data_IF_736020726265
#
_entry.id   IF_736020726265
#
_cell.length_a   1.000
_cell.length_b   1.000
_cell.length_c   1.000
_cell.angle_alpha   90.00
_cell.angle_beta   90.00
_cell.angle_gamma   90.00
#
_symmetry.space_group_name_H-M   'P 1'
#
loop_
_entity.id
_entity.type
_entity.pdbx_description
1 polymer ?
#
# COMPACT_ATOMS: atom_id res chain seq x y z
N UNK A 1 -22.96 -3.87 -8.79
CA UNK A 1 -22.47 -5.22 -7.86
C UNK A 1 -22.15 -4.44 -6.40
N UNK A 2 -22.42 -5.29 -5.74
CA UNK A 2 -22.09 -5.13 -4.31
C UNK A 2 -20.60 -5.85 -4.47
N UNK A 3 -19.92 -5.48 -3.25
CA UNK A 3 -18.81 -5.85 -3.21
C UNK A 3 -18.04 -5.62 -1.62
N UNK A 4 -17.19 -6.70 -0.71
CA UNK A 4 -17.14 -6.31 -0.05
C UNK A 4 -15.28 -5.37 0.44
N UNK A 5 -15.76 -4.61 1.67
CA UNK A 5 -14.51 -3.40 1.91
C UNK A 5 -13.76 -4.33 3.08
N UNK A 6 -12.72 -5.05 3.09
CA UNK A 6 -11.48 -5.40 4.67
C UNK A 6 -10.88 -3.99 4.49
N UNK A 7 -11.20 -3.30 6.52
CA UNK A 7 -10.73 -2.46 6.55
C UNK A 7 -9.97 -3.05 7.63
N UNK A 8 -8.63 -2.72 7.17
CA UNK A 8 -7.42 -3.06 8.07
C UNK A 8 -6.89 -2.61 9.22
N UNK A 9 -7.48 -2.64 10.26
CA UNK A 9 -7.16 -1.82 11.63
C UNK A 9 -6.31 -2.33 12.49
N UNK A 10 -5.39 -1.31 12.87
CA UNK A 10 -4.53 -1.32 14.52
C UNK A 10 -4.86 -0.23 14.98
N UNK A 11 -6.36 -0.75 15.86
CA UNK A 11 -6.53 0.09 16.42
C UNK A 11 -6.04 0.59 17.56
N UNK A 12 -4.90 -0.24 18.37
CA UNK A 12 -4.29 0.35 19.72
C UNK A 12 -3.18 1.51 19.21
N UNK A 13 -2.75 0.76 18.00
CA UNK A 13 -1.43 1.82 17.34
C UNK A 13 -1.83 3.19 16.72
N UNK A 14 -2.98 3.01 16.12
CA UNK A 14 -3.72 4.51 15.03
C UNK A 14 -4.52 5.11 16.17
N UNK A 15 -5.52 4.33 16.99
CA UNK A 15 -6.58 5.09 17.38
C UNK A 15 -7.13 4.58 18.80
N UNK A 16 -6.16 4.54 19.44
CA UNK A 16 -5.68 5.02 21.10
C UNK A 16 -5.25 5.89 21.34
N UNK A 17 -5.76 6.08 22.96
CA UNK A 17 -4.79 7.23 23.07
C UNK A 17 -3.69 7.21 23.54
N UNK A 18 -2.78 5.95 23.56
CA UNK A 18 -1.94 5.17 24.29
C UNK A 18 -0.67 5.52 22.90
N UNK A 19 -0.60 6.47 21.79
CA UNK A 19 -0.35 6.99 20.68
C UNK A 19 -0.12 8.30 20.84
N UNK A 20 1.10 9.08 20.72
CA UNK A 20 0.80 10.63 21.04
C UNK A 20 0.70 10.86 19.37
N UNK A 21 0.57 10.59 18.21
CA UNK A 21 -0.17 10.28 17.17
C UNK A 21 -1.75 9.98 16.54
N UNK A 22 -2.39 9.62 18.25
CA UNK A 22 -3.09 8.94 17.55
C UNK A 22 -4.52 9.71 16.71
N UNK A 23 -5.02 9.10 16.17
CA UNK A 23 -7.14 9.76 15.39
C UNK A 23 -7.68 8.77 16.19
N UNK A 24 -8.56 10.09 16.31
CA UNK A 24 -10.02 8.97 16.40
C UNK A 24 -10.64 8.25 15.35
N UNK A 25 -10.84 6.68 15.44
CA UNK A 25 -11.53 6.24 14.57
C UNK A 25 -12.59 7.33 13.41
N UNK A 26 -12.14 7.24 12.26
CA UNK A 26 -13.27 7.39 11.42
C UNK A 26 -14.62 6.98 11.57
N UNK A 27 -15.42 7.99 11.71
CA UNK A 27 -17.04 7.57 11.99
C UNK A 27 -17.77 7.23 10.75
N UNK A 28 -17.61 7.46 9.14
CA UNK A 28 -17.54 6.77 8.39
C UNK A 28 -17.74 5.91 8.40
N UNK A 29 -16.66 4.87 8.84
CA UNK A 29 -17.00 3.25 8.51
C UNK A 29 -17.95 2.94 9.72
N UNK A 30 -18.07 3.89 10.62
CA UNK A 30 -19.07 3.04 11.96
C UNK A 30 -20.34 3.08 11.59
N UNK A 31 -20.59 4.61 11.01
CA UNK A 31 -22.36 5.02 10.21
C UNK A 31 -22.36 4.28 8.97
N UNK A 32 -21.69 4.04 7.99
CA UNK A 32 -22.17 3.46 6.55
C UNK A 32 -23.02 2.29 7.04
N UNK A 33 -23.99 2.57 6.06
CA UNK A 33 -24.60 0.91 5.88
C UNK A 33 -24.06 0.21 4.65
N UNK A 34 -22.70 0.39 4.45
CA UNK A 34 -22.01 -0.23 3.22
C UNK A 34 -20.87 -1.96 4.24
N UNK A 35 -20.73 -2.69 3.25
CA UNK A 35 -20.07 -4.03 4.14
C UNK A 35 -18.64 -3.75 4.33
N UNK A 36 -18.53 -3.55 5.53
CA UNK A 36 -17.35 -3.15 6.04
C UNK A 36 -16.85 -4.54 6.82
N UNK A 37 -15.90 -5.18 6.13
CA UNK A 37 -15.08 -6.46 7.47
C UNK A 37 -13.43 -5.73 8.57
N UNK A 38 -14.19 -5.41 9.44
CA UNK A 38 -12.83 -4.79 10.29
C UNK A 38 -12.03 -5.88 10.21
N UNK A 39 -10.46 -6.29 9.58
CA UNK A 39 -9.76 -6.83 9.73
C UNK A 39 -8.60 -6.25 10.56
N UNK A 40 -8.56 -6.98 11.76
CA UNK A 40 -7.94 -6.64 13.03
C UNK A 40 -6.88 -6.98 13.36
N UNK A 41 -5.99 -6.40 13.86
CA UNK A 41 -4.33 -6.46 13.92
C UNK A 41 -4.20 -6.86 15.48
N UNK A 42 -5.36 -5.82 16.48
CA UNK A 42 -5.31 -6.14 17.72
C UNK A 42 -5.97 -7.90 18.15
N UNK A 43 -4.93 -8.11 19.26
CA UNK A 43 -5.35 -8.83 19.67
C UNK A 43 -6.53 -9.41 20.53
N UNK A 44 -7.08 -7.88 21.20
CA UNK A 44 -8.33 -7.45 21.82
C UNK A 44 -9.18 -7.15 21.30
N UNK A 45 -10.51 -7.51 20.90
CA UNK A 45 -11.57 -6.91 20.52
C UNK A 45 -12.06 -5.76 21.10
N UNK A 46 -11.83 -4.32 20.13
CA UNK A 46 -12.15 -3.33 20.90
C UNK A 46 -13.70 -3.04 20.99
N UNK A 47 -13.89 -2.24 22.06
CA UNK A 47 -15.84 -2.51 22.35
C UNK A 47 -16.06 -1.47 20.68
N UNK A 48 -15.60 -0.58 20.02
CA UNK A 48 -16.34 -0.40 19.26
C UNK A 48 -16.48 -1.13 17.98
N UNK A 49 -15.73 -2.00 17.67
CA UNK A 49 -16.29 -3.47 16.96
C UNK A 49 -16.94 -3.97 17.38
N UNK A 50 -17.93 -4.71 18.37
CA UNK A 50 -18.35 -5.74 19.43
C UNK A 50 -19.71 -6.04 18.21
N UNK A 51 -20.25 -4.92 17.70
CA UNK A 51 -21.19 -5.40 16.91
C UNK A 51 -21.15 -5.36 15.28
N UNK A 52 -19.89 -5.25 14.79
CA UNK A 52 -19.53 -5.04 13.58
C UNK A 52 -18.95 -6.83 13.10
N UNK A 53 -18.51 -6.84 11.52
CA UNK A 53 -18.00 -7.99 11.23
C UNK A 53 -16.62 -7.64 11.24
N UNK A 54 -16.02 -8.54 12.21
CA UNK A 54 -14.80 -8.62 12.18
C UNK A 54 -13.97 -9.91 12.46
N UNK A 55 -12.79 -9.75 11.77
CA UNK A 55 -11.47 -10.63 11.46
C UNK A 55 -10.38 -10.61 12.61
N UNK A 56 -10.16 -11.14 13.44
CA UNK A 56 -8.74 -11.05 13.93
C UNK A 56 -7.47 -11.88 13.48
N UNK A 57 -6.77 -11.43 13.05
CA UNK A 57 -5.80 -11.81 12.48
C UNK A 57 -4.90 -13.48 13.34
N UNK A 58 -4.92 -12.23 14.50
CA UNK A 58 -4.11 -13.80 15.42
C UNK A 58 -4.85 -14.41 15.90
N UNK A 59 -5.97 -14.36 15.72
CA UNK A 59 -7.07 -15.64 15.85
C UNK A 59 -7.18 -16.61 14.60
N UNK A 60 -6.73 -16.21 13.70
CA UNK A 60 -6.94 -17.00 12.14
C UNK A 60 -5.25 -17.57 11.94
N UNK A 61 -4.65 -16.84 12.69
CA UNK A 61 -2.91 -17.13 12.32
C UNK A 61 -2.45 -16.86 12.92
N UNK A 62 -1.38 -17.39 14.05
CA UNK A 62 -1.07 -16.99 14.80
C UNK A 62 0.96 -16.49 14.53
N UNK A 63 1.06 -17.64 13.53
CA UNK A 63 2.37 -17.47 12.79
C UNK A 63 2.57 -15.86 11.77
N UNK A 64 0.92 -15.82 10.81
CA UNK A 64 1.40 -14.74 9.82
C UNK A 64 0.92 -13.41 10.93
N UNK A 65 0.59 -13.22 12.06
CA UNK A 65 0.23 -12.76 12.57
C UNK A 65 1.41 -11.88 13.52
N UNK A 66 2.50 -12.86 13.46
CA UNK A 66 3.86 -12.33 14.36
C UNK A 66 4.70 -12.05 13.30
N UNK A 67 4.57 -12.76 11.90
CA UNK A 67 4.89 -12.25 10.47
C UNK A 67 4.68 -10.73 10.40
N UNK A 68 3.27 -10.54 9.90
CA UNK A 68 3.18 -8.99 9.91
C UNK A 68 3.24 -8.16 10.91
N UNK A 69 3.09 -8.23 11.80
CA UNK A 69 3.43 -7.37 12.97
C UNK A 69 5.40 -6.85 12.73
N UNK A 70 6.64 -7.78 12.45
CA UNK A 70 7.25 -7.64 12.05
C UNK A 70 8.08 -7.23 10.83
N UNK A 71 7.53 -7.92 9.69
CA UNK A 71 8.42 -7.54 8.19
C UNK A 71 7.23 -7.53 7.24
N UNK A 72 5.75 -8.62 6.92
CA UNK A 72 5.26 -8.49 6.30
C UNK A 72 4.27 -7.19 6.14
N UNK A 73 4.05 -6.61 6.87
CA UNK A 73 2.42 -5.72 6.95
C UNK A 73 1.29 -5.90 6.38
N UNK A 74 0.84 -5.06 5.42
CA UNK A 74 -0.65 -5.51 5.12
C UNK A 74 -0.16 -6.91 4.07
N UNK A 75 0.81 -7.11 3.82
CA UNK A 75 0.69 -8.36 3.39
C UNK A 75 0.19 -9.88 3.64
N UNK A 76 0.40 -9.68 5.19
CA UNK A 76 0.08 -10.75 5.88
C UNK A 76 -1.74 -11.15 5.83
N UNK A 77 -2.48 -10.19 5.53
CA UNK A 77 -3.93 -10.09 5.23
C UNK A 77 -4.20 -10.90 3.59
N UNK A 78 -3.05 -11.07 2.75
CA UNK A 78 -2.80 -11.42 1.37
C UNK A 78 -3.18 -12.85 1.83
N UNK A 79 -1.52 -13.34 2.45
CA UNK A 79 -1.03 -14.71 2.68
C UNK A 79 -2.46 -15.59 3.61
N UNK A 80 -2.78 -14.79 4.57
CA UNK A 80 -4.25 -15.35 5.50
C UNK A 80 -5.43 -15.75 4.38
N UNK A 81 -6.23 -14.63 3.30
CA UNK A 81 -6.59 -15.29 2.20
C UNK A 81 -6.50 -16.17 1.76
N UNK A 82 -5.39 -16.05 0.99
CA UNK A 82 -4.77 -17.36 0.53
C UNK A 82 -4.94 -18.56 1.42
N UNK A 83 -4.39 -18.88 2.31
CA UNK A 83 -4.54 -19.84 3.21
C UNK A 83 -5.90 -20.17 3.93
N UNK A 84 -6.43 -19.33 3.92
CA UNK A 84 -7.73 -19.33 5.11
C UNK A 84 -9.09 -19.28 3.90
N UNK A 85 -9.07 -18.56 2.98
CA UNK A 85 -9.87 -18.18 1.49
C UNK A 85 -11.30 -17.91 2.63
N UNK A 86 -11.49 -16.85 2.97
CA UNK A 86 -12.16 -15.75 4.26
C UNK A 86 -12.80 -14.71 3.37
N UNK A 87 -12.29 -14.22 2.29
CA UNK A 87 -12.47 -13.14 1.62
C UNK A 87 -13.74 -13.02 0.84
N UNK A 88 -14.80 -12.14 0.72
CA UNK A 88 -16.05 -12.08 0.06
C UNK A 88 -15.60 -11.07 -1.45
N UNK A 89 -16.09 -11.61 -2.52
CA UNK A 89 -15.53 -11.19 -3.77
C UNK A 89 -16.77 -11.02 -4.62
N UNK A 90 -16.48 -9.29 -5.51
CA UNK A 90 -15.28 -8.65 -5.15
C UNK A 90 -14.56 -8.04 -3.89
N UNK A 91 -13.74 -7.64 -3.62
CA UNK A 91 -13.54 -6.91 -2.67
C UNK A 91 -12.52 -6.12 -2.88
N UNK A 92 -12.40 -4.87 -2.02
CA UNK A 92 -11.16 -4.30 -1.39
C UNK A 92 -10.85 -4.05 -0.31
N UNK A 93 -9.33 -4.12 -0.16
CA UNK A 93 -8.69 -3.69 1.21
C UNK A 93 -8.15 -2.46 1.20
N UNK A 94 -8.67 -1.97 2.53
CA UNK A 94 -8.14 -0.23 2.34
C UNK A 94 -8.08 -0.45 4.21
N UNK A 95 -6.55 0.72 4.27
CA UNK A 95 -6.93 0.81 5.90
C UNK A 95 -7.76 1.66 6.77
N UNK A 96 -7.65 1.46 8.29
CA UNK A 96 -8.60 2.25 8.85
C UNK A 96 -8.43 3.80 8.62
N UNK A 97 -7.19 4.24 8.15
CA UNK A 97 -7.10 5.45 8.36
C UNK A 97 -6.70 6.11 6.65
N UNK A 98 -7.42 4.99 6.09
CA UNK A 98 -8.13 6.04 4.25
C UNK A 98 -8.47 6.99 4.06
N UNK A 99 -9.69 7.10 4.85
CA UNK A 99 -10.45 8.69 4.87
C UNK A 99 -9.88 9.43 5.71
N UNK A 100 -8.91 9.58 6.14
CA UNK A 100 -7.47 10.51 6.40
C UNK A 100 -6.79 10.78 6.13
N UNK A 101 -6.20 9.74 5.13
CA UNK A 101 -4.96 9.82 4.13
C UNK A 101 -6.04 10.72 2.88
N UNK A 102 -6.97 10.18 2.35
CA UNK A 102 -7.17 10.46 1.51
C UNK A 102 -8.52 11.58 1.77
N UNK A 103 -8.34 12.25 2.30
CA UNK A 103 -9.36 13.74 2.47
C UNK A 103 -9.19 14.82 1.21
N UNK A 104 -9.20 14.29 0.21
CA UNK A 104 -8.97 15.20 -1.22
C UNK A 104 -10.16 14.47 -2.32
N UNK A 105 -10.22 13.27 -1.76
CA UNK A 105 -11.26 12.09 -2.70
C UNK A 105 -12.62 13.08 -2.45
N UNK A 106 -13.12 13.65 -3.53
CA UNK A 106 -14.50 14.64 -3.28
C UNK A 106 -15.64 13.33 -3.64
N UNK A 107 -16.99 13.73 -2.76
CA UNK A 107 -17.72 12.65 -2.76
C UNK A 107 -17.24 12.51 -1.42
N UNK A 108 -18.41 11.77 -0.88
CA UNK A 108 -17.92 10.87 0.39
C UNK A 108 -17.66 9.44 -0.54
N UNK A 109 -16.35 8.81 -0.35
CA UNK A 109 -15.89 7.79 -1.01
C UNK A 109 -16.82 6.50 -0.84
N UNK A 110 -17.93 6.98 0.20
CA UNK A 110 -19.21 5.92 0.20
C UNK A 110 -20.22 5.95 -1.07
N UNK A 111 -20.02 6.98 -2.29
CA UNK A 111 -20.52 7.03 -3.08
C UNK A 111 -19.79 6.60 -4.50
N UNK A 112 -18.56 6.45 -4.50
CA UNK A 112 -17.69 6.01 -5.38
C UNK A 112 -17.64 4.22 -5.44
N UNK A 113 -17.91 3.76 -4.03
CA UNK A 113 -17.99 2.46 -4.11
C UNK A 113 -18.91 1.31 -5.03
N UNK A 114 -19.83 1.61 -5.90
CA UNK A 114 -20.40 1.27 -6.65
C UNK A 114 -20.02 1.38 -7.98
N UNK A 115 -19.41 2.39 -8.13
CA UNK A 115 -18.62 2.49 -9.77
C UNK A 115 -17.40 1.83 -8.99
N UNK A 116 -16.83 2.03 -8.36
CA UNK A 116 -15.13 1.23 -8.06
C UNK A 116 -15.65 -0.07 -8.33
N UNK A 117 -16.61 -0.91 -7.51
CA UNK A 117 -17.09 -2.23 -7.54
C UNK A 117 -17.34 -2.78 -9.15
N UNK A 118 -18.25 -1.87 -10.12
CA UNK A 118 -18.57 -1.88 -11.20
C UNK A 118 -17.70 -1.89 -12.46
N UNK A 119 -16.43 -1.36 -12.15
CA UNK A 119 -15.09 -1.79 -13.04
C UNK A 119 -14.83 -3.11 -12.74
N UNK A 120 -14.65 -3.80 -11.84
CA UNK A 120 -14.36 -5.30 -11.75
C UNK A 120 -15.52 -6.44 -13.07
N UNK A 121 -15.97 -5.42 -13.41
CA UNK A 121 -16.89 -6.38 -14.34
C UNK A 121 -15.64 -5.98 -16.17
N UNK A 122 -14.90 -5.19 -15.72
CA UNK A 122 -13.60 -5.15 -16.72
C UNK A 122 -12.54 -5.19 -16.79
N UNK A 123 -12.35 -4.78 -15.61
CA UNK A 123 -10.53 -5.01 -14.78
C UNK A 123 -11.03 -6.62 -13.73
N UNK A 124 -9.51 -7.12 -13.28
CA UNK A 124 -9.51 -8.47 -12.67
C UNK A 124 -8.77 -7.30 -10.96
N UNK A 125 -8.25 -6.46 -11.12
CA UNK A 125 -7.85 -5.86 -10.30
C UNK A 125 -8.21 -4.24 -10.22
N UNK A 126 -7.72 -3.34 -9.18
CA UNK A 126 -8.08 -2.39 -8.59
C UNK A 126 -7.49 -1.43 -7.96
N UNK A 127 -6.52 -0.11 -7.90
CA UNK A 127 -5.66 0.62 -6.58
C UNK A 127 -6.68 1.31 -6.29
N UNK A 128 -6.93 1.90 -4.75
CA UNK A 128 -7.23 3.14 -4.67
C UNK A 128 -6.03 3.89 -4.03
N UNK A 129 -5.90 5.32 -3.93
CA UNK A 129 -4.90 6.10 -3.70
C UNK A 129 -4.77 5.77 -2.20
N UNK A 130 -2.98 5.30 -1.81
CA UNK A 130 -3.02 5.45 -0.24
C UNK A 130 -2.43 6.84 0.27
N UNK A 131 -2.13 7.69 -0.13
CA UNK A 131 -1.87 8.98 0.28
C UNK A 131 -2.36 10.16 -0.75
N UNK A 132 -2.62 11.26 -0.63
CA UNK A 132 -2.20 12.60 -1.97
C UNK A 132 -1.34 12.22 -2.41
N UNK A 133 -0.94 11.99 -3.21
CA UNK A 133 0.27 11.95 -4.33
C UNK A 133 -0.44 11.94 -5.76
N UNK A 134 0.03 13.12 -6.48
CA UNK A 134 -0.20 13.06 -7.88
C UNK A 134 -0.65 11.81 -8.47
N UNK A 135 -0.85 11.68 -9.60
CA UNK A 135 -1.09 10.43 -10.74
C UNK A 135 0.72 10.79 -11.41
N UNK A 136 1.93 9.96 -11.50
CA UNK A 136 2.78 10.09 -11.66
C UNK A 136 3.52 8.74 -12.37
N UNK A 137 4.70 8.50 -12.80
CA UNK A 137 5.24 7.31 -13.24
C UNK A 137 6.44 7.52 -12.46
N UNK A 138 6.82 6.87 -10.95
CA UNK A 138 8.54 6.62 -10.61
C UNK A 138 9.27 5.91 -11.64
N UNK A 139 10.56 6.76 -12.11
CA UNK A 139 11.81 5.97 -12.65
C UNK A 139 12.60 5.27 -11.71
N UNK A 140 12.76 3.91 -11.41
CA UNK A 140 13.18 3.23 -11.04
C UNK A 140 14.66 2.83 -11.70
N UNK A 141 15.62 3.79 -12.53
CA UNK A 141 16.80 3.45 -13.36
C UNK A 141 17.76 4.29 -11.83
N UNK A 142 18.06 3.37 -11.37
CA UNK A 142 19.17 3.36 -9.89
C UNK A 142 20.64 3.86 -10.14
N UNK A 143 20.96 3.29 -11.55
CA UNK A 143 22.17 3.66 -11.98
C UNK A 143 22.54 5.56 -12.15
N UNK A 144 21.52 6.03 -12.68
CA UNK A 144 21.63 7.99 -12.52
C UNK A 144 21.32 8.17 -11.02
N UNK A 145 20.91 7.13 -10.06
CA UNK A 145 20.78 8.09 -8.62
C UNK A 145 21.59 7.83 -7.57
N UNK A 146 22.40 6.78 -7.67
CA UNK A 146 23.60 6.85 -7.35
C UNK A 146 24.76 7.85 -7.17
N UNK A 147 24.63 8.40 -8.13
CA UNK A 147 25.79 9.48 -8.40
C UNK A 147 25.63 10.63 -8.01
N UNK A 148 24.28 11.43 -7.92
CA UNK A 148 23.79 12.80 -7.97
C UNK A 148 22.51 13.10 -7.00
N UNK A 149 21.66 12.30 -6.54
CA UNK A 149 20.80 12.51 -6.05
C UNK A 149 19.90 11.07 -4.92
N UNK A 150 20.87 11.09 -4.22
CA UNK A 150 20.34 9.58 -3.29
C UNK A 150 19.61 10.56 -2.06
N UNK A 151 19.62 11.81 -2.26
CA UNK A 151 18.62 12.06 -1.03
C UNK A 151 17.23 12.80 -1.32
N UNK A 152 17.30 12.80 -2.90
CA UNK A 152 15.58 12.54 -3.10
C UNK A 152 14.95 11.86 -3.40
N UNK A 153 15.16 10.65 -2.57
CA UNK A 153 14.76 9.32 -3.14
C UNK A 153 14.87 8.69 -1.29
N UNK A 154 14.59 9.68 -0.14
CA UNK A 154 14.94 9.25 1.22
C UNK A 154 13.71 8.25 1.79
N UNK A 155 12.60 8.55 0.61
CA UNK A 155 11.26 7.65 1.18
C UNK A 155 11.22 5.97 0.99
N UNK A 156 11.98 5.65 -0.25
CA UNK A 156 12.26 4.39 -0.74
C UNK A 156 13.87 3.92 -0.59
N UNK A 157 14.33 2.85 0.11
CA UNK A 157 15.23 2.56 0.92
C UNK A 157 15.77 1.51 -0.24
N UNK A 158 15.69 0.94 -1.28
CA UNK A 158 15.92 0.00 -1.81
C UNK A 158 17.23 0.22 -2.33
N UNK A 159 18.53 -0.52 -2.75
CA UNK A 159 19.98 -1.00 -2.97
C UNK A 159 19.80 -1.77 -4.34
N UNK A 160 21.21 -1.40 -4.46
CA UNK A 160 21.89 -2.30 -6.07
C UNK A 160 21.16 -3.88 -5.88
N UNK A 161 21.33 -4.33 -5.15
CA UNK A 161 21.22 -6.17 -4.46
C UNK A 161 19.78 -6.14 -4.68
N UNK A 162 19.19 -5.46 -4.45
CA UNK A 162 17.24 -5.34 -4.55
C UNK A 162 16.77 -5.89 -5.96
N UNK A 163 17.85 -4.88 -7.08
CA UNK A 163 17.03 -5.07 -8.68
C UNK A 163 18.33 -6.52 -8.94
N UNK A 164 19.16 -6.85 -8.60
CA UNK A 164 19.82 -8.47 -9.00
C UNK A 164 19.23 -9.41 -8.38
N UNK A 165 18.46 -9.02 -6.88
CA UNK A 165 17.40 -10.39 -6.73
C UNK A 165 16.11 -10.43 -7.94
N UNK A 166 15.61 -9.28 -7.81
CA UNK A 166 14.46 -9.00 -8.83
C UNK A 166 15.09 -9.54 -10.07
N UNK A 167 15.47 -9.38 -10.85
CA UNK A 167 16.02 -9.93 -11.66
C UNK A 167 16.43 -11.25 -11.87
N UNK A 168 16.82 -12.23 -10.89
CA UNK A 168 16.78 -13.83 -10.57
C UNK A 168 15.88 -14.40 -10.29
N UNK A 169 14.98 -13.23 -9.62
CA UNK A 169 13.79 -14.40 -9.06
C UNK A 169 12.94 -14.26 -10.13
N UNK A 170 12.43 -13.07 -10.93
CA UNK A 170 11.18 -12.69 -11.91
C UNK A 170 11.81 -12.67 -13.65
N UNK A 171 13.25 -12.72 -13.45
CA UNK A 171 13.79 -12.46 -14.87
C UNK A 171 13.70 -11.02 -15.43
N UNK A 172 13.69 -10.02 -14.79
CA UNK A 172 13.36 -8.68 -15.02
C UNK A 172 14.23 -7.76 -14.63
N UNK A 173 14.75 -7.11 -15.83
CA UNK A 173 16.13 -6.23 -15.27
C UNK A 173 15.42 -4.81 -15.55
N UNK A 174 15.50 -4.68 -14.17
CA UNK A 174 14.44 -3.38 -13.64
C UNK A 174 14.70 -2.00 -14.38
N UNK A 175 15.74 -1.73 -14.43
CA UNK A 175 16.42 -0.32 -15.03
C UNK A 175 16.21 -0.35 -16.59
N UNK A 176 16.69 -1.26 -17.36
CA UNK A 176 16.39 -1.56 -18.52
C UNK A 176 15.01 -1.98 -19.33
N UNK A 177 13.97 -2.75 -18.63
CA UNK A 177 12.76 -3.08 -18.81
C UNK A 177 11.90 -2.79 -18.53
N UNK A 178 12.14 -2.51 -17.29
CA UNK A 178 10.56 -2.31 -16.10
C UNK A 178 11.60 -0.56 -15.00
N UNK A 179 11.42 0.07 -16.26
CA UNK A 179 12.31 2.04 -15.60
C UNK A 179 10.91 2.48 -15.09
N UNK A 180 9.99 2.33 -15.53
CA UNK A 180 8.62 2.75 -14.79
C UNK A 180 7.47 2.24 -14.03
N UNK A 181 7.43 2.97 -13.11
CA UNK A 181 6.28 2.21 -12.15
C UNK A 181 5.20 3.40 -11.91
N UNK A 182 3.93 3.17 -11.92
CA UNK A 182 3.19 3.97 -10.86
C UNK A 182 3.04 4.30 -9.84
N UNK A 183 2.99 5.54 -9.04
CA UNK A 183 2.68 5.87 -8.27
C UNK A 183 1.95 5.83 -7.05
N UNK A 184 1.58 4.24 -7.21
CA UNK A 184 0.09 4.01 -6.81
C UNK A 184 0.20 2.52 -5.58
N UNK A 185 1.55 3.34 -4.90
CA UNK A 185 2.14 2.41 -3.89
C UNK A 185 1.98 2.31 -2.51
N UNK A 186 1.81 1.35 -2.09
CA UNK A 186 0.85 0.54 -0.84
C UNK A 186 0.02 -0.28 -1.48
N UNK A 187 -0.42 -1.30 -0.49
CA UNK A 187 -1.54 -1.90 -0.80
C UNK A 187 -2.83 -1.78 -0.75
N UNK A 188 -3.71 -0.39 -1.08
CA UNK A 188 -5.01 -0.62 -1.43
C UNK A 188 -5.46 -1.14 -2.66
N UNK A 189 -5.25 -2.25 -3.03
CA UNK A 189 -5.64 -3.05 -3.73
C UNK A 189 -6.99 -3.60 -3.92
N UNK A 190 -7.77 -4.18 -4.66
CA UNK A 190 -8.89 -4.92 -4.92
C UNK A 190 -9.05 -5.78 -6.23
N UNK A 191 -9.45 -7.10 -5.95
CA UNK A 191 -9.57 -8.22 -6.47
C UNK A 191 -10.95 -8.71 -7.00
N UNK A 192 -11.01 -8.70 -8.39
CA UNK A 192 -12.42 -9.17 -8.92
C UNK A 192 -12.99 -10.91 -8.30
N UNK A 193 -12.21 -11.59 -7.89
CA UNK A 193 -12.00 -13.03 -7.61
C UNK A 193 -10.76 -13.36 -7.15
N UNK A 194 -11.45 -14.42 -6.70
CA UNK A 194 -10.22 -15.26 -5.56
C UNK A 194 -8.70 -15.94 -6.52
N UNK A 195 -9.21 -16.37 -7.55
CA UNK A 195 -8.32 -16.81 -9.00
C UNK A 195 -7.09 -15.64 -8.90
N UNK A 196 -7.95 -14.18 -9.17
CA UNK A 196 -6.77 -13.35 -9.49
C UNK A 196 -6.33 -13.14 -8.39
N UNK A 197 -6.25 -12.84 -7.04
CA UNK A 197 -5.91 -13.22 -5.84
C UNK A 197 -4.68 -14.38 -5.95
N UNK A 198 -4.97 -15.17 -5.88
CA UNK A 198 -3.83 -16.40 -6.31
C UNK A 198 -3.02 -16.04 -6.74
N UNK A 199 -2.86 -15.74 -7.82
CA UNK A 199 -2.24 -15.14 -9.38
C UNK A 199 -1.28 -14.41 -9.07
N UNK A 200 -1.90 -13.59 -8.22
CA UNK A 200 -0.97 -11.91 -7.73
C UNK A 200 -0.03 -12.74 -6.93
N UNK A 201 -0.54 -13.49 -5.67
CA UNK A 201 0.31 -13.73 -4.59
C UNK A 201 1.27 -15.46 -5.40
N UNK A 202 0.94 -15.99 -6.28
CA UNK A 202 1.63 -16.72 -6.60
C UNK A 202 2.79 -16.31 -7.16
N UNK A 203 2.87 -14.66 -8.20
CA UNK A 203 3.71 -14.71 -8.65
C UNK A 203 5.05 -13.84 -7.63
N UNK A 204 4.35 -13.13 -6.32
CA UNK A 204 5.27 -12.90 -5.54
C UNK A 204 5.92 -14.00 -4.27
N UNK A 205 5.58 -15.64 -4.44
CA UNK A 205 5.70 -16.45 -3.92
C UNK A 205 7.19 -16.74 -3.68
N UNK A 206 7.84 -16.85 -5.11
CA UNK A 206 9.68 -16.61 -4.90
C UNK A 206 10.22 -15.83 -3.78
N UNK A 207 9.91 -14.84 -3.84
CA UNK A 207 10.23 -13.34 -3.26
C UNK A 207 10.18 -13.98 -1.87
N UNK A 208 9.06 -14.39 -1.45
CA UNK A 208 8.66 -14.17 0.19
C UNK A 208 9.46 -15.74 0.48
N UNK A 209 9.48 -16.61 0.15
CA UNK A 209 10.16 -18.03 0.20
C UNK A 209 11.63 -17.84 0.33
N UNK A 210 12.04 -16.75 -0.77
CA UNK A 210 14.00 -16.49 -0.55
C UNK A 210 14.29 -15.94 0.89
N UNK A 211 13.38 -15.18 1.48
CA UNK A 211 13.44 -14.46 2.38
C UNK A 211 13.02 -14.89 4.20
N UNK A 212 11.80 -15.46 3.89
CA UNK A 212 11.19 -16.63 4.99
C UNK A 212 11.49 -18.27 4.67
N UNK A 213 11.11 -18.73 5.75
CA UNK A 213 10.53 -20.37 6.02
C UNK A 213 9.22 -20.27 6.00
N UNK A 214 8.87 -22.11 6.00
CA UNK A 214 7.32 -22.32 5.75
C UNK A 214 6.63 -21.53 7.20
N UNK A 215 6.86 -21.08 8.70
CA UNK A 215 6.72 -20.28 9.70
C UNK A 215 6.78 -19.19 9.67
N UNK A 216 7.06 -18.18 8.25
CA UNK A 216 7.22 -16.99 8.06
C UNK A 216 8.28 -16.63 9.23
N UNK A 217 9.58 -16.89 9.49
CA UNK A 217 10.94 -16.59 10.03
C UNK A 217 11.86 -16.14 9.28
N UNK A 218 12.27 -15.15 9.15
CA UNK A 218 13.05 -14.86 8.76
C UNK A 218 14.77 -15.41 8.67
N UNK A 219 14.51 -15.91 7.02
CA UNK A 219 16.12 -16.93 7.04
C UNK A 219 17.23 -15.81 6.23
N UNK A 220 17.02 -14.85 5.87
CA UNK A 220 17.52 -13.99 4.97
C UNK A 220 17.37 -12.84 5.84
N UNK A 221 18.59 -12.11 5.86
CA UNK A 221 18.94 -10.39 6.19
C UNK A 221 18.02 -9.78 5.03
N UNK A 222 17.34 -8.57 5.25
CA UNK A 222 16.45 -7.75 4.46
C UNK A 222 17.39 -6.55 4.26
N UNK A 223 18.32 -6.61 4.85
CA UNK A 223 19.48 -5.27 4.99
C UNK A 223 20.22 -4.82 3.71
N UNK A 224 20.82 -6.01 2.85
CA UNK A 224 21.34 -5.67 2.00
C UNK A 224 20.26 -5.60 0.52
N UNK A 225 19.60 -5.35 0.64
CA UNK A 225 18.36 -4.85 0.00
C UNK A 225 17.32 -3.51 -0.08
N UNK A 226 17.33 -3.66 1.45
CA UNK A 226 16.44 -2.37 2.01
C UNK A 226 17.26 -1.26 3.01
N UNK A 227 17.55 -0.33 2.79
CA UNK A 227 18.10 0.87 3.99
C UNK A 227 16.96 0.91 4.85
N UNK A 228 17.21 0.86 5.96
CA UNK A 228 16.77 1.73 6.80
C UNK A 228 16.60 3.03 7.27
N UNK A 229 15.09 3.74 6.41
CA UNK A 229 16.01 5.19 6.47
C UNK A 229 15.20 5.57 8.06
N UNK A 230 15.09 5.65 9.38
CA UNK A 230 14.50 6.17 10.15
C UNK A 230 13.39 6.85 9.92
N UNK A 231 12.65 6.81 9.42
CA UNK A 231 11.42 7.70 8.97
C UNK A 231 10.22 7.09 9.83
N UNK A 232 10.53 5.61 9.78
CA UNK A 232 9.11 5.33 10.13
C UNK A 232 9.34 4.44 11.49
N UNK A 233 8.54 4.06 12.64
CA UNK A 233 8.93 3.61 13.70
C UNK A 233 8.87 2.29 13.78
N UNK A 234 7.90 1.35 13.07
CA UNK A 234 7.56 0.49 12.73
C UNK A 234 7.86 0.12 11.18
N UNK A 235 9.57 0.10 10.44
CA UNK A 235 10.02 0.36 9.33
C UNK A 235 9.78 -1.53 9.07
N UNK A 236 8.56 -1.56 8.12
CA UNK A 236 8.43 -3.00 7.42
C UNK A 236 9.23 -3.27 6.80
N UNK A 237 10.96 -3.45 6.54
CA UNK A 237 11.55 -3.17 5.71
C UNK A 237 11.36 -4.67 4.21
N UNK A 238 10.10 -5.52 4.60
CA UNK A 238 9.84 -6.23 3.47
C UNK A 238 9.02 -5.70 2.91
N UNK A 239 7.75 -4.88 3.18
CA UNK A 239 6.71 -4.48 2.51
C UNK A 239 7.35 -3.46 1.86
N UNK A 240 8.60 -2.36 2.02
CA UNK A 240 8.49 -1.59 1.43
C UNK A 240 9.28 -2.33 -0.25
N UNK A 241 10.18 -3.45 0.13
CA UNK A 241 10.92 -4.11 -1.09
C UNK A 241 9.26 -4.86 -1.99
N UNK A 242 8.07 -5.33 -1.20
CA UNK A 242 6.60 -5.54 -2.08
C UNK A 242 6.47 -4.34 -2.81
N UNK A 243 6.27 -3.59 -1.86
CA UNK A 243 5.57 -1.94 -2.52
C UNK A 243 6.18 -1.21 -3.98
N UNK A 244 7.82 -1.62 -4.34
CA UNK A 244 7.97 -1.23 -5.19
C UNK A 244 8.05 -2.28 -6.30
N UNK A 245 7.89 -3.54 -5.75
CA UNK A 245 7.38 -4.53 -6.96
C UNK A 245 6.23 -4.87 -7.12
N UNK A 246 4.75 -4.73 -6.81
CA UNK A 246 3.71 -4.75 -6.44
C UNK A 246 2.67 -4.37 -7.70
N UNK A 247 3.72 -3.88 -8.36
CA UNK A 247 2.98 -3.33 -9.89
C UNK A 247 3.85 -4.50 -10.93
N UNK A 248 5.08 -4.97 -10.30
CA UNK A 248 6.08 -5.83 -11.72
C UNK A 248 5.22 -6.60 -12.25
N UNK A 249 3.99 -7.57 -10.92
CA UNK A 249 3.04 -8.52 -11.41
C UNK A 249 2.41 -7.79 -13.27
N UNK A 250 1.48 -6.91 -13.26
CA UNK A 250 0.75 -6.33 -14.22
C UNK A 250 2.03 -6.04 -15.41
N UNK A 251 3.46 -5.90 -15.18
CA UNK A 251 4.24 -5.40 -16.02
C UNK A 251 4.07 -7.20 -16.86
N UNK A 252 5.04 -8.27 -16.35
CA UNK A 252 5.09 -9.30 -16.46
C UNK A 252 3.70 -10.21 -17.33
N UNK A 253 2.88 -9.82 -17.05
CA UNK A 253 1.57 -10.33 -17.13
C UNK A 253 0.80 -9.75 -18.57
N UNK A 254 1.10 -8.35 -18.46
CA UNK A 254 0.44 -7.53 -19.46
C UNK A 254 -1.10 -7.40 -19.38
N UNK A 255 -1.18 -7.59 -17.57
CA UNK A 255 -2.56 -7.03 -17.36
C UNK A 255 -2.23 -5.67 -17.14
N UNK A 256 -3.55 -5.25 -17.12
CA UNK A 256 -4.13 -3.54 -17.37
C UNK A 256 -5.09 -3.88 -15.24
N UNK A 257 -4.94 -2.49 -15.02
CA UNK A 257 -5.70 -2.42 -13.48
C UNK A 257 -6.11 -0.98 -13.72
N UNK A 258 -7.69 -0.78 -12.83
CA UNK A 258 -8.16 0.44 -12.70
C UNK A 258 -7.67 1.48 -11.79
N UNK A 259 -7.80 2.24 -11.62
CA UNK A 259 -6.99 3.25 -10.39
C UNK A 259 -8.16 4.32 -10.05
N UNK A 260 -8.77 4.79 -8.64
CA UNK A 260 -9.43 6.12 -8.64
C UNK A 260 -8.38 6.83 -8.53
N UNK A 261 -8.23 7.95 -8.64
CA UNK A 261 -7.67 9.29 -8.15
C UNK A 261 -7.87 10.70 -8.27
N UNK A 262 -7.87 11.36 -7.40
CA UNK A 262 -8.59 12.57 -7.20
C UNK A 262 -9.32 13.47 -8.23
N UNK A 263 -8.91 13.51 -9.30
CA UNK A 263 -9.14 13.73 -10.57
C UNK A 263 -10.38 13.12 -11.56
N UNK A 264 -10.13 11.84 -11.22
CA UNK A 264 -11.05 10.79 -12.10
C UNK A 264 -10.78 9.15 -12.07
N UNK A 265 -11.20 8.28 -12.69
CA UNK A 265 -10.61 6.72 -12.53
C UNK A 265 -9.90 6.92 -13.90
N UNK A 266 -8.92 6.11 -13.92
CA UNK A 266 -7.77 5.56 -15.22
C UNK A 266 -7.81 3.88 -14.93
N UNK A 267 -7.17 4.04 -16.33
CA UNK A 267 -6.90 2.73 -16.65
C UNK A 267 -5.59 2.55 -16.78
N UNK A 268 -4.40 1.91 -16.07
CA UNK A 268 -3.34 1.92 -16.26
C UNK A 268 -2.60 0.50 -16.84
N UNK A 269 -2.17 1.02 -17.68
CA UNK A 269 -0.76 0.22 -18.46
C UNK A 269 0.53 -0.04 -17.94
N UNK A 270 0.85 -0.98 -17.05
CA UNK A 270 2.43 -0.68 -16.68
C UNK A 270 3.48 -0.97 -17.51
N UNK A 271 3.35 -1.56 -19.07
CA UNK A 271 3.97 -2.07 -19.84
C UNK A 271 3.97 -0.94 -20.57
N UNK A 272 3.34 -0.31 -21.14
CA UNK A 272 3.33 1.17 -22.05
C UNK A 272 3.76 1.95 -20.88
N UNK A 273 3.54 2.10 -19.78
CA UNK A 273 3.99 2.93 -19.17
C UNK A 273 2.58 4.33 -19.07
N UNK A 274 1.25 4.11 -19.63
CA UNK A 274 0.42 5.11 -20.09
C UNK A 274 -1.33 4.72 -18.79
N UNK A 275 -0.88 6.23 -18.72
CA UNK A 275 -2.59 6.44 -17.82
C UNK A 275 -3.68 6.86 -18.75
N UNK A 276 -4.65 6.21 -18.84
CA UNK A 276 -6.17 6.45 -19.91
C UNK A 276 -6.90 7.02 -18.94
N UNK A 277 -7.59 8.01 -18.97
CA UNK A 277 -8.29 8.36 -18.39
C UNK A 277 -9.85 7.78 -18.85
N UNK A 278 -10.81 7.35 -17.67
CA UNK A 278 -12.05 6.59 -18.00
C UNK A 278 -13.05 7.46 -17.62
N UNK A 279 -13.18 8.15 -16.62
CA UNK A 279 -14.41 9.08 -15.90
C UNK A 279 -13.53 10.33 -15.28
N UNK A 280 -13.72 11.83 -15.55
CA UNK A 280 -13.52 13.07 -15.24
C UNK A 280 -14.11 12.94 -14.18
N UNK A 281 -13.28 13.18 -13.13
CA UNK A 281 -13.99 13.76 -11.74
C UNK A 281 -13.31 15.50 -11.36
N UNK A 282 -12.75 16.13 -12.47
CA UNK A 282 -11.51 17.38 -12.22
C UNK A 282 -12.43 17.85 -11.08
N UNK A 283 -11.75 18.23 -9.81
CA UNK A 283 -12.08 19.16 -8.92
C UNK A 283 -11.81 20.91 -9.72
N UNK A 284 -12.76 21.73 -8.52
CA UNK A 284 -12.53 23.14 -8.72
C UNK A 284 -11.00 23.66 -8.77
N UNK A 285 -11.06 24.75 -10.04
CA UNK A 285 -9.63 24.66 -10.01
C UNK A 285 -9.01 25.71 -8.63
N UNK A 286 -9.69 25.73 -7.78
CA UNK A 286 -9.11 26.34 -6.27
C UNK A 286 -8.40 25.13 -5.82
N UNK A 287 -9.67 23.87 -5.89
CA UNK A 287 -9.02 23.04 -4.57
C UNK A 287 -7.64 22.33 -5.54
N UNK A 288 -7.82 22.21 -6.70
CA UNK A 288 -6.66 21.71 -7.81
C UNK A 288 -5.32 22.42 -7.28
N UNK A 289 -5.39 24.00 -7.17
CA UNK A 289 -4.06 24.15 -7.12
C UNK A 289 -3.63 24.62 -5.35
N UNK A 290 -4.61 24.64 -4.43
CA UNK A 290 -4.47 24.01 -2.91
C UNK A 290 -4.07 22.59 -2.60
N UNK A 291 -4.11 21.46 -3.44
CA UNK A 291 -3.40 20.07 -3.81
C UNK A 291 -1.99 20.28 -4.53
N UNK A 292 -1.89 21.13 -5.32
CA UNK A 292 -0.32 21.41 -6.37
C UNK A 292 0.45 21.82 -5.24
N UNK A 293 -0.46 22.85 -4.50
CA UNK A 293 0.71 23.76 -3.14
C UNK A 293 0.93 22.79 -2.26
N UNK A 294 -0.13 22.01 -1.44
CA UNK A 294 -0.15 21.15 -0.65
C UNK A 294 0.94 19.95 -0.88
N UNK A 295 1.19 19.43 -1.97
CA UNK A 295 2.24 18.44 -2.54
C UNK A 295 3.57 19.06 -2.75
N UNK A 296 3.78 19.85 -3.14
CA UNK A 296 5.02 20.66 -3.47
C UNK A 296 5.44 21.37 -1.71
N UNK A 297 4.51 21.25 -0.73
CA UNK A 297 5.05 21.70 0.59
C UNK A 297 5.27 20.22 0.77
N UNK A 298 5.24 19.73 0.85
CA UNK A 298 5.52 18.00 1.25
C UNK A 298 6.57 17.13 0.99
N UNK A 299 6.96 17.74 -0.46
CA UNK A 299 8.06 16.98 -1.00
C UNK A 299 8.97 18.10 -0.82
N UNK A 300 9.03 18.94 -0.75
CA UNK A 300 10.13 19.85 0.07
C UNK A 300 10.42 19.85 1.07
N UNK A 301 9.43 18.99 2.15
CA UNK A 301 10.09 18.48 3.75
C UNK A 301 10.71 17.45 3.38
N UNK A 302 9.80 16.54 2.60
CA UNK A 302 10.04 14.94 2.57
C UNK A 302 11.45 14.60 1.61
N UNK A 303 10.73 15.26 0.23
CA UNK A 303 12.01 14.94 -0.67
C UNK A 303 13.27 16.05 -1.26
N UNK A 304 12.64 17.14 -0.89
CA UNK A 304 13.53 18.22 -1.47
C UNK A 304 14.78 18.76 -0.76
N UNK A 305 15.10 20.21 -0.49
CA UNK A 305 16.18 21.04 0.20
C UNK A 305 15.54 21.12 1.58
N UNK A 306 14.44 20.85 1.97
CA UNK A 306 14.36 21.19 3.70
C UNK A 306 14.10 19.74 3.94
N UNK A 307 14.29 18.55 3.13
CA UNK A 307 14.24 16.86 4.18
C UNK A 307 15.57 16.90 4.90
N UNK A 308 16.66 17.96 4.86
CA UNK A 308 17.88 17.57 5.89
C UNK A 308 17.04 17.94 7.22
N UNK A 309 16.24 19.23 7.34
CA UNK A 309 16.28 19.86 8.13
C UNK A 309 15.15 19.88 9.14
N UNK A 310 14.32 18.89 9.00
CA UNK A 310 13.12 18.12 8.96
C UNK A 310 13.06 16.55 9.33
N UNK A 311 14.34 15.90 8.77
CA UNK A 311 14.82 14.57 9.26
C UNK A 311 15.43 14.54 10.55
N UNK A 312 15.81 15.63 11.52
CA UNK A 312 16.97 15.14 12.74
C UNK A 312 15.86 15.47 13.83
N UNK A 313 14.71 15.75 13.71
CA UNK A 313 13.48 15.78 15.15
C UNK A 313 13.12 14.07 15.24
N UNK A 314 13.40 13.26 14.56
CA UNK A 314 13.14 12.17 14.70
C UNK A 314 14.31 10.60 15.25
N UNK A 315 15.52 11.79 15.65
CA UNK A 315 16.64 10.92 16.32
C UNK A 315 16.78 11.00 17.89
N UNK A 316 15.85 11.68 18.01
CA UNK A 316 16.32 11.80 20.13
C UNK A 316 15.87 10.92 20.76
N UNK A 317 14.70 9.64 20.23
CA UNK A 317 13.89 8.36 21.47
C UNK A 317 15.20 7.32 21.12
N UNK A 318 15.74 7.93 21.31
CA UNK A 318 17.02 6.56 22.01
C UNK A 318 16.04 5.53 22.80
N UNK A 319 16.07 3.94 22.41
CA UNK A 319 15.80 2.99 23.37
C UNK A 319 16.00 3.05 24.43
N UNK A 320 15.27 2.79 25.76
CA UNK A 320 15.47 1.88 27.15
C UNK A 320 15.27 0.89 26.67
N UNK A 321 15.92 -0.38 27.37
CA UNK A 321 15.19 -2.03 26.56
C UNK A 321 13.96 -2.51 26.89
#
# INVERSE_FOLDING_TARGET
MTGAIYVITHHKFNHSTQSPRCKAFDQRFLQSNRNFIYYLIDRELPELFRKKNVIQEHALDELLYAAGGRCLGEWSFLLAEEKYSFCEYPFFMISSRFYEKNQWLRADLDQEWERLFAYFSEYRFGFLPSYDRPLRWLDLDWRKKLQKEIWRYTFFPWKEKMFTLTEQLFGVNVPDEYRYVSDLQCNYIGFRDREALLEYIAYYRPLIEYFFDDNYQLVQSLEPYIRKTGAFRNEKSFTFFLEILSHLFFFVHNEKVFTLHYDGYYEVDERAAEFKKLYDQTPPLRVKLEQILRWQWRRLRTEGSLAPFFAKKHSLYQYSP
#
